data_IF_636053501188
#
_entry.id   IF_636053501188
#
_cell.length_a   1.000
_cell.length_b   1.000
_cell.length_c   1.000
_cell.angle_alpha   90.00
_cell.angle_beta   90.00
_cell.angle_gamma   90.00
#
_symmetry.space_group_name_H-M   'P 1'
#
loop_
_entity.id
_entity.type
_entity.pdbx_description
1 polymer ?
#
# COMPACT_ATOMS: atom_id res chain seq x y z
N UNK A 1 -23.71 1.24 -13.49
CA UNK A 1 -24.18 1.82 -12.39
C UNK A 1 -23.86 1.92 -11.60
N UNK A 2 -23.31 2.69 -10.66
CA UNK A 2 -22.25 3.19 -9.29
C UNK A 2 -23.53 3.26 -8.60
N UNK A 3 -23.77 1.44 -8.52
CA UNK A 3 -24.91 1.30 -6.56
C UNK A 3 -24.31 2.93 -5.91
N UNK A 4 -25.05 3.55 -5.77
CA UNK A 4 -24.71 4.81 -4.32
C UNK A 4 -25.18 4.21 -3.10
N UNK A 5 -24.18 4.46 -2.17
CA UNK A 5 -23.61 3.97 -1.13
C UNK A 5 -24.59 4.79 -0.36
N UNK A 6 -25.61 4.63 0.36
CA UNK A 6 -26.46 5.38 1.19
C UNK A 6 -26.10 6.42 2.56
N UNK A 7 -25.33 5.33 3.11
CA UNK A 7 -24.96 5.67 4.21
C UNK A 7 -23.44 4.71 4.61
N UNK A 8 -22.62 5.17 5.33
CA UNK A 8 -21.67 4.97 5.67
C UNK A 8 -20.74 5.38 7.21
N UNK A 9 -20.06 4.50 7.73
CA UNK A 9 -19.61 4.70 9.16
C UNK A 9 -18.15 4.28 9.14
N UNK A 10 -16.94 5.19 9.79
CA UNK A 10 -16.06 4.52 10.04
C UNK A 10 -15.77 3.97 11.29
N UNK A 11 -14.74 2.67 11.15
CA UNK A 11 -14.45 1.94 11.73
C UNK A 11 -13.09 1.46 12.54
N UNK A 12 -12.73 1.15 13.38
CA UNK A 12 -11.40 1.00 13.63
C UNK A 12 -11.08 -0.44 13.88
N UNK A 13 -9.80 -0.32 12.89
CA UNK A 13 -9.79 -2.20 12.30
C UNK A 13 -9.40 -2.38 13.64
N UNK A 14 -8.47 -1.89 14.63
CA UNK A 14 -7.98 -2.86 15.37
C UNK A 14 -9.12 -2.74 16.44
N UNK A 15 -9.98 -2.90 16.73
CA UNK A 15 -11.02 -2.53 17.30
C UNK A 15 -12.50 -3.38 16.64
N UNK A 16 -12.61 -3.88 15.72
CA UNK A 16 -13.38 -4.62 15.11
C UNK A 16 -14.34 -5.51 15.68
N UNK A 17 -13.00 -6.52 16.26
CA UNK A 17 -14.10 -7.54 17.92
C UNK A 17 -15.10 -6.67 18.88
N UNK A 18 -14.55 -5.20 18.79
CA UNK A 18 -15.84 -4.74 20.00
C UNK A 18 -16.91 -4.10 19.64
N UNK A 19 -17.39 -4.01 17.84
CA UNK A 19 -18.34 -3.44 17.37
C UNK A 19 -19.90 -4.27 17.35
N UNK A 20 -20.27 -3.32 18.54
CA UNK A 20 -21.55 -3.52 18.84
C UNK A 20 -23.03 -3.17 18.18
N UNK A 21 -22.78 -2.07 17.02
CA UNK A 21 -23.97 -1.85 16.92
C UNK A 21 -24.41 -2.75 15.65
N UNK A 22 -25.57 -2.27 14.64
CA UNK A 22 -26.21 -3.13 14.02
C UNK A 22 -25.29 -3.63 12.76
N UNK A 23 -26.26 -4.83 12.00
CA UNK A 23 -25.48 -5.62 10.89
C UNK A 23 -24.92 -4.69 10.13
N UNK A 24 -23.19 -4.74 9.81
CA UNK A 24 -22.45 -3.67 8.57
C UNK A 24 -21.52 -4.65 7.82
N UNK A 25 -21.76 -4.32 6.52
CA UNK A 25 -20.84 -4.76 5.60
C UNK A 25 -19.58 -3.75 5.82
N UNK A 26 -18.44 -4.80 6.25
CA UNK A 26 -17.21 -4.11 6.22
C UNK A 26 -15.92 -4.56 5.22
N UNK A 27 -15.58 -3.83 4.37
CA UNK A 27 -14.53 -3.77 3.39
C UNK A 27 -12.81 -4.25 4.31
N UNK A 28 -12.26 -5.73 4.16
CA UNK A 28 -11.59 -5.84 4.98
C UNK A 28 -10.38 -5.44 4.24
N UNK A 29 -10.13 -4.53 3.49
CA UNK A 29 -9.35 -4.30 2.61
C UNK A 29 -7.84 -3.42 3.87
N UNK A 30 -7.39 -4.09 4.68
CA UNK A 30 -6.30 -3.80 5.84
C UNK A 30 -5.18 -4.10 6.31
N UNK A 31 -4.46 -3.73 6.81
CA UNK A 31 -2.93 -4.17 7.38
C UNK A 31 -3.05 -4.51 9.02
N UNK A 32 -3.60 -6.03 9.26
CA UNK A 32 -3.39 -6.14 10.48
C UNK A 32 -2.76 -6.95 11.13
N UNK A 33 -1.65 -6.50 12.27
CA UNK A 33 -0.84 -6.56 12.65
C UNK A 33 -0.75 -6.03 14.24
N UNK A 34 -1.37 -4.60 14.20
CA UNK A 34 -0.82 -4.22 16.19
C UNK A 34 -1.52 -4.86 16.70
N UNK A 35 -2.76 -5.37 16.60
CA UNK A 35 -3.29 -5.90 17.86
C UNK A 35 -3.98 -7.58 16.93
N UNK A 36 -2.84 -8.63 16.84
CA UNK A 36 -3.59 -9.66 16.68
C UNK A 36 -4.54 -10.24 17.26
N UNK A 37 -4.62 -10.21 18.27
CA UNK A 37 -5.33 -10.79 19.67
C UNK A 37 -6.98 -10.13 19.44
N UNK A 38 -7.20 -9.24 18.89
CA UNK A 38 -8.50 -8.11 18.59
C UNK A 38 -9.21 -8.90 17.28
N UNK A 39 -9.08 -10.32 17.19
CA UNK A 39 -9.42 -10.56 16.05
C UNK A 39 -10.14 -12.42 16.37
N UNK A 40 -11.04 -12.49 16.01
CA UNK A 40 -12.19 -12.45 14.91
C UNK A 40 -12.53 -10.96 15.12
N UNK A 41 -13.35 -10.16 13.94
CA UNK A 41 -14.28 -8.87 14.26
C UNK A 41 -15.45 -10.09 14.78
N UNK A 42 -16.54 -8.71 15.56
CA UNK A 42 -17.96 -8.72 16.17
C UNK A 42 -18.30 -9.80 14.86
N UNK A 43 -19.46 -10.71 15.43
CA UNK A 43 -20.58 -11.37 14.74
C UNK A 43 -21.62 -10.19 13.73
N UNK A 44 -21.68 -9.39 14.47
CA UNK A 44 -22.49 -8.09 13.33
C UNK A 44 -21.81 -7.40 11.98
N UNK A 45 -20.39 -8.23 12.11
CA UNK A 45 -19.33 -7.73 10.80
C UNK A 45 -19.99 -8.77 9.75
N UNK A 46 -20.59 -8.55 8.68
CA UNK A 46 -19.89 -9.18 7.60
C UNK A 46 -18.97 -8.84 6.91
N UNK A 47 -17.61 -9.63 6.72
CA UNK A 47 -16.66 -9.09 5.89
C UNK A 47 -16.54 -8.90 4.37
N UNK A 48 -16.20 -8.43 3.67
CA UNK A 48 -15.97 -8.49 2.03
C UNK A 48 -14.32 -8.66 2.18
N UNK A 49 -14.08 -9.80 1.78
CA UNK A 49 -12.40 -10.25 1.58
C UNK A 49 -11.87 -9.24 0.80
N UNK A 50 -11.38 -8.40 0.64
CA UNK A 50 -10.37 -8.06 -0.21
C UNK A 50 -9.24 -7.43 -0.15
N UNK A 51 -8.52 -7.56 -0.73
CA UNK A 51 -7.03 -7.10 -0.37
C UNK A 51 -6.59 -7.52 1.00
N UNK A 52 -6.83 -8.40 1.57
CA UNK A 52 -6.56 -8.58 2.86
C UNK A 52 -5.60 -8.96 3.39
N UNK A 53 -4.68 -8.53 4.21
CA UNK A 53 -3.48 -8.90 4.60
C UNK A 53 -3.08 -9.07 6.05
N UNK A 54 -2.07 -10.14 6.61
CA UNK A 54 -1.99 -10.28 7.90
C UNK A 54 -0.46 -10.38 7.66
N UNK A 55 0.26 -9.46 8.40
CA UNK A 55 1.73 -9.22 8.86
C UNK A 55 2.46 -9.74 9.79
N UNK A 56 1.21 -10.43 10.98
CA UNK A 56 1.37 -10.75 12.07
C UNK A 56 1.06 -12.15 12.12
N UNK A 57 1.36 -13.33 12.55
CA UNK A 57 1.20 -14.14 11.85
C UNK A 57 0.74 -15.01 13.27
N UNK A 58 0.80 -14.08 14.68
CA UNK A 58 0.01 -14.17 15.97
C UNK A 58 -1.32 -14.46 16.13
N UNK A 59 -1.95 -13.22 14.67
CA UNK A 59 -3.22 -13.73 14.22
C UNK A 59 -4.28 -14.99 13.63
N UNK A 60 -2.83 -15.71 13.13
CA UNK A 60 -3.56 -17.21 13.10
C UNK A 60 -3.02 -18.57 14.11
N UNK A 61 -4.50 -18.04 15.11
CA UNK A 61 -4.21 -19.16 16.28
C UNK A 61 -5.91 -19.59 16.00
N UNK A 62 -6.02 -20.82 17.04
CA UNK A 62 -6.64 -21.35 16.62
C UNK A 62 -8.51 -21.00 16.73
N UNK A 63 -8.53 -20.39 17.40
CA UNK A 63 -9.99 -19.00 17.49
C UNK A 63 -10.41 -18.82 16.01
N UNK A 64 -9.03 -17.95 15.59
CA UNK A 64 -9.02 -17.51 13.91
C UNK A 64 -9.24 -18.20 12.98
N UNK A 65 -8.48 -19.44 13.07
CA UNK A 65 -8.66 -21.24 12.34
C UNK A 65 -9.77 -21.07 12.09
N UNK A 66 -10.46 -21.21 13.09
CA UNK A 66 -12.38 -22.36 13.38
C UNK A 66 -13.24 -20.56 12.22
N UNK A 67 -12.92 -19.54 12.90
CA UNK A 67 -13.60 -18.47 11.91
C UNK A 67 -13.25 -17.65 10.77
N UNK A 68 -12.13 -18.63 10.27
CA UNK A 68 -11.72 -18.19 9.22
C UNK A 68 -11.57 -18.93 7.87
N UNK A 69 -12.18 -20.36 8.39
CA UNK A 69 -12.92 -21.58 7.69
C UNK A 69 -14.56 -21.55 7.90
N UNK A 70 -14.85 -20.49 8.26
CA UNK A 70 -16.44 -20.45 8.35
C UNK A 70 -16.69 -19.51 7.13
N UNK A 71 -15.69 -18.74 6.92
CA UNK A 71 -15.67 -17.66 5.83
C UNK A 71 -16.07 -18.11 4.48
N UNK A 72 -16.35 -17.49 3.61
CA UNK A 72 -16.08 -17.71 2.07
C UNK A 72 -14.36 -17.13 1.50
N UNK A 73 -14.24 -17.82 0.20
CA UNK A 73 -12.68 -17.45 -0.21
C UNK A 73 -12.43 -16.44 0.42
N UNK A 74 -11.24 -15.90 1.42
CA UNK A 74 -10.48 -14.61 1.59
C UNK A 74 -10.02 -14.24 0.50
N UNK A 75 -9.72 -13.19 0.04
CA UNK A 75 -9.35 -12.33 -1.15
C UNK A 75 -8.18 -11.61 -0.18
N UNK A 76 -6.86 -12.05 -0.21
CA UNK A 76 -5.38 -11.17 -0.35
C UNK A 76 -4.87 -10.30 -1.24
N UNK A 77 -4.37 -9.98 0.10
CA UNK A 77 -3.41 -8.55 -1.25
C UNK A 77 -1.91 -8.60 -1.64
N UNK A 78 -1.51 -10.30 -0.88
CA UNK A 78 -0.28 -10.47 -1.25
C UNK A 78 0.05 -12.26 -1.28
N UNK A 79 0.60 -13.23 -1.46
CA UNK A 79 1.06 -14.12 -1.60
C UNK A 79 1.57 -14.94 -0.38
N UNK A 80 1.92 -13.75 0.70
CA UNK A 80 2.51 -14.69 1.52
C UNK A 80 1.03 -14.72 3.02
N UNK A 81 0.12 -13.93 2.42
CA UNK A 81 -1.10 -13.84 3.45
C UNK A 81 -1.98 -14.89 2.50
N UNK A 82 -1.97 -15.68 1.45
CA UNK A 82 -2.51 -16.60 0.64
C UNK A 82 -1.92 -17.92 1.11
N UNK A 83 -0.63 -18.17 1.03
CA UNK A 83 0.02 -18.86 2.05
C UNK A 83 0.04 -19.45 3.29
N UNK A 84 0.03 -18.41 4.01
CA UNK A 84 -0.05 -18.68 5.68
C UNK A 84 -1.61 -18.99 5.52
N UNK A 85 -2.53 -18.28 5.19
CA UNK A 85 -3.82 -19.26 5.39
C UNK A 85 -4.08 -20.39 4.97
N UNK A 86 -3.30 -21.00 3.68
CA UNK A 86 -3.65 -22.16 2.77
C UNK A 86 -3.13 -23.31 3.93
N UNK A 87 -2.15 -22.81 4.22
CA UNK A 87 -1.24 -24.05 5.72
C UNK A 87 -2.08 -24.47 6.81
N UNK A 88 -3.31 -23.71 6.68
CA UNK A 88 -4.21 -24.14 7.70
C UNK A 88 -5.39 -24.50 7.53
N UNK A 89 -5.22 -24.81 6.36
CA UNK A 89 -6.63 -25.66 4.98
C UNK A 89 -8.00 -24.22 4.98
N UNK A 90 -7.42 -23.19 5.16
CA UNK A 90 -8.47 -21.95 5.06
C UNK A 90 -8.07 -21.61 3.08
N UNK A 91 -9.70 -21.42 2.58
CA UNK A 91 -9.65 -20.75 1.64
C UNK A 91 -9.25 -19.44 0.63
N UNK A 92 -8.36 -19.25 0.55
CA UNK A 92 -7.76 -17.99 -0.06
C UNK A 92 -7.13 -17.77 -1.52
N UNK A 93 -7.21 -16.57 -1.45
CA UNK A 93 -6.90 -16.20 -3.22
C UNK A 93 -5.58 -14.72 -3.06
N UNK A 94 -5.39 -14.64 -4.49
CA UNK A 94 -4.67 -13.36 -4.32
C UNK A 94 -5.69 -12.59 -5.28
N UNK A 95 -5.68 -11.33 -4.61
CA UNK A 95 -6.55 -10.11 -5.26
C UNK A 95 -6.08 -9.27 -5.70
N UNK A 96 -4.60 -8.92 -4.98
CA UNK A 96 -3.99 -8.03 -5.25
C UNK A 96 -4.68 -6.94 -4.23
N UNK A 97 -4.04 -5.43 -4.60
CA UNK A 97 -4.14 -4.12 -3.51
C UNK A 97 -5.63 -3.37 -4.14
N UNK A 98 -6.45 -3.23 -3.70
CA UNK A 98 -7.62 -2.38 -4.22
C UNK A 98 -7.13 -0.92 -4.75
N UNK A 99 -6.04 -0.09 -4.16
CA UNK A 99 -5.61 1.39 -4.98
C UNK A 99 -5.18 1.24 -6.07
N UNK A 100 -4.93 -0.39 -6.62
CA UNK A 100 -4.92 -0.38 -8.21
C UNK A 100 -5.77 -0.65 -8.99
N UNK A 101 -7.13 -0.52 -8.80
CA UNK A 101 -8.49 0.23 -9.26
C UNK A 101 -8.70 1.28 -9.55
N UNK A 102 -8.20 2.24 -9.20
CA UNK A 102 -8.23 3.50 -9.25
C UNK A 102 -8.04 3.93 -10.96
N UNK A 103 -8.88 4.53 -11.55
CA UNK A 103 -8.69 5.01 -12.44
C UNK A 103 -7.42 5.46 -13.65
N UNK A 104 -7.28 5.25 -14.58
CA UNK A 104 -5.89 5.40 -15.38
C UNK A 104 -6.03 7.02 -15.59
N UNK A 105 -5.43 7.68 -15.17
CA UNK A 105 -5.20 8.98 -15.62
C UNK A 105 -4.14 9.66 -16.66
N UNK A 106 -4.88 10.36 -17.72
CA UNK A 106 -3.85 10.98 -19.21
C UNK A 106 -3.56 12.48 -18.86
N UNK A 107 -3.81 13.13 -17.98
CA UNK A 107 -3.28 14.16 -17.53
C UNK A 107 -1.71 14.31 -16.65
N UNK A 108 -0.85 14.14 -17.25
CA UNK A 108 0.79 14.38 -16.85
C UNK A 108 1.60 15.04 -17.05
N UNK A 109 1.66 16.43 -16.34
CA UNK A 109 2.20 17.77 -16.37
C UNK A 109 2.41 18.22 -14.85
N UNK A 110 2.09 18.20 -13.97
CA UNK A 110 2.36 18.36 -12.21
C UNK A 110 3.85 18.19 -12.25
N UNK A 111 3.76 17.99 -11.03
CA UNK A 111 5.51 18.71 -10.10
C UNK A 111 6.06 17.00 -10.38
N UNK A 112 7.50 17.04 -9.67
CA UNK A 112 7.72 15.46 -8.79
C UNK A 112 8.09 15.65 -7.91
N UNK A 113 8.11 14.20 -7.44
CA UNK A 113 8.02 13.96 -5.64
C UNK A 113 8.61 13.10 -5.19
N UNK A 114 9.12 13.70 -3.92
CA UNK A 114 9.96 12.60 -3.27
C UNK A 114 9.09 11.91 -2.15
N UNK A 115 8.66 10.86 -2.17
CA UNK A 115 7.52 10.53 -1.18
C UNK A 115 8.62 9.73 -0.18
N UNK A 116 8.59 9.91 1.33
CA UNK A 116 9.30 9.29 2.41
C UNK A 116 10.87 8.33 1.61
N UNK A 117 11.07 9.23 1.40
CA UNK A 117 12.64 8.63 0.81
C UNK A 117 13.81 8.25 1.88
N UNK A 118 13.32 9.50 2.20
CA UNK A 118 14.26 9.19 3.74
C UNK A 118 13.30 8.66 5.07
N UNK A 119 13.86 7.58 5.35
CA UNK A 119 13.33 7.00 6.76
C UNK A 119 13.89 5.45 6.83
N UNK A 120 12.68 4.93 7.81
CA UNK A 120 13.18 3.64 8.35
C UNK A 120 13.11 2.80 7.28
N UNK A 121 12.22 2.99 6.36
CA UNK A 121 11.62 1.94 5.48
C UNK A 121 12.41 2.56 3.63
N UNK A 122 12.51 4.03 3.67
CA UNK A 122 13.61 4.34 2.49
C UNK A 122 15.33 4.19 2.31
N UNK A 123 15.61 3.70 1.01
CA UNK A 123 16.59 3.70 0.47
C UNK A 123 17.87 4.60 0.27
N UNK A 124 17.23 5.70 0.82
CA UNK A 124 17.77 6.84 0.30
C UNK A 124 18.93 6.85 1.22
N UNK A 125 20.06 6.51 1.96
CA UNK A 125 20.87 7.09 2.93
C UNK A 125 20.63 8.60 2.55
N UNK A 126 20.75 9.13 3.66
CA UNK A 126 20.83 11.09 3.69
C UNK A 126 22.06 11.77 3.40
N UNK A 127 22.91 10.83 3.41
CA UNK A 127 24.20 11.15 3.25
C UNK A 127 24.72 11.77 2.11
N UNK A 128 24.48 11.24 0.80
CA UNK A 128 25.07 11.46 -0.76
C UNK A 128 24.19 11.95 -1.72
N UNK A 129 22.52 12.05 -1.81
CA UNK A 129 22.17 12.20 -3.02
C UNK A 129 22.74 13.46 -3.57
N UNK A 130 23.47 13.55 -4.31
CA UNK A 130 23.63 15.02 -5.56
C UNK A 130 22.11 15.39 -5.37
N UNK A 131 21.77 16.36 -4.36
CA UNK A 131 20.80 16.65 -4.39
C UNK A 131 20.34 17.87 -5.34
N UNK A 132 21.29 18.23 -6.19
CA UNK A 132 21.36 19.14 -7.32
C UNK A 132 19.75 18.06 -8.48
N UNK A 133 20.47 17.00 -8.55
CA UNK A 133 19.75 16.13 -9.13
C UNK A 133 17.46 16.16 -9.05
N UNK A 134 17.98 16.63 -7.84
CA UNK A 134 16.38 16.72 -6.89
C UNK A 134 15.67 18.07 -6.61
N UNK A 135 16.14 19.53 -7.40
CA UNK A 135 15.77 20.27 -6.91
C UNK A 135 14.80 21.28 -7.23
N UNK A 136 14.22 20.72 -8.61
CA UNK A 136 12.74 20.23 -8.99
C UNK A 136 11.73 19.79 -8.28
N UNK A 137 12.12 18.73 -7.17
CA UNK A 137 11.17 17.64 -6.44
C UNK A 137 10.74 18.44 -5.29
N UNK A 138 9.58 17.97 -5.12
CA UNK A 138 8.83 18.55 -3.63
C UNK A 138 8.95 17.16 -3.11
N UNK A 139 9.44 17.43 -1.80
CA UNK A 139 9.51 16.56 -0.34
C UNK A 139 8.06 16.07 0.39
N UNK A 140 7.66 14.84 0.57
CA UNK A 140 6.43 14.76 0.94
C UNK A 140 6.68 13.54 2.06
N UNK A 141 6.61 14.14 3.23
CA UNK A 141 6.28 13.12 4.27
C UNK A 141 4.76 12.50 4.95
N UNK A 142 4.75 10.96 4.99
CA UNK A 142 3.61 10.48 5.14
C UNK A 142 3.43 10.58 6.90
N UNK A 143 3.50 11.94 7.74
CA UNK A 143 3.89 11.78 9.11
C UNK A 143 2.40 10.97 9.89
N UNK A 144 2.15 9.69 9.49
CA UNK A 144 1.10 8.96 9.72
C UNK A 144 1.21 9.01 11.76
N UNK A 145 2.07 9.10 12.35
CA UNK A 145 2.17 9.06 13.90
C UNK A 145 1.62 10.59 14.26
N UNK A 146 1.75 11.52 13.55
CA UNK A 146 1.14 12.95 14.16
C UNK A 146 -0.76 12.85 13.54
N UNK A 147 -1.03 12.09 13.03
CA UNK A 147 -2.72 11.96 12.93
C UNK A 147 -3.09 10.88 13.00
N UNK A 148 -2.97 10.38 14.22
CA UNK A 148 -3.91 9.56 14.90
C UNK A 148 -5.00 10.11 15.62
N UNK A 149 -4.62 11.03 16.24
CA UNK A 149 -5.34 12.13 17.27
C UNK A 149 -6.17 13.27 16.19
N UNK A 150 -6.16 13.26 14.87
CA UNK A 150 -6.74 14.11 14.20
C UNK A 150 -8.33 13.47 14.06
N UNK A 151 -9.25 14.37 13.32
CA UNK A 151 -10.87 14.11 12.77
C UNK A 151 -10.31 13.17 11.59
N UNK A 152 -11.07 12.13 11.30
CA UNK A 152 -11.09 11.21 9.97
C UNK A 152 -11.45 12.06 9.01
N UNK A 153 -12.22 12.89 8.63
CA UNK A 153 -12.56 13.51 7.90
C UNK A 153 -11.37 14.66 7.19
N UNK A 154 -10.26 15.21 8.20
CA UNK A 154 -8.92 15.87 7.90
C UNK A 154 -8.38 14.91 7.06
N UNK A 155 -7.96 13.37 7.56
CA UNK A 155 -7.56 12.44 7.06
C UNK A 155 -7.65 11.98 6.01
N UNK A 156 -8.82 12.44 5.94
CA UNK A 156 -9.67 11.70 4.22
C UNK A 156 -8.96 12.80 3.37
N UNK A 157 -9.53 13.65 3.75
CA UNK A 157 -9.06 15.46 2.75
C UNK A 157 -7.19 14.84 2.24
N UNK A 158 -6.54 14.78 3.41
CA UNK A 158 -4.63 14.49 3.13
C UNK A 158 -5.35 13.48 2.28
N UNK A 159 -5.32 12.11 2.46
CA UNK A 159 -5.36 11.27 1.79
C UNK A 159 -6.00 11.33 0.32
N UNK A 160 -7.04 12.05 0.63
CA UNK A 160 -7.61 12.50 -1.54
C UNK A 160 -6.61 13.45 -1.98
N UNK A 161 -5.97 15.06 -0.90
CA UNK A 161 -5.05 15.30 -1.75
C UNK A 161 -3.71 14.63 -2.22
N UNK A 162 -3.57 13.63 -1.55
CA UNK A 162 -2.09 12.96 -1.66
C UNK A 162 -2.31 12.60 -3.17
N UNK A 163 -3.74 11.51 -2.97
CA UNK A 163 -3.97 10.80 -4.26
C UNK A 163 -3.85 12.16 -6.07
N UNK A 164 -4.01 13.21 -5.28
CA UNK A 164 -4.61 13.72 -6.78
C UNK A 164 -3.18 14.32 -7.18
N UNK A 165 -1.89 14.72 -6.13
CA UNK A 165 -0.71 15.05 -6.40
C UNK A 165 -0.13 14.42 -6.87
N UNK A 166 -0.38 12.56 -6.55
CA UNK A 166 0.39 11.50 -7.37
C UNK A 166 -0.12 11.43 -8.46
N UNK A 167 -1.19 11.70 -8.64
CA UNK A 167 -2.45 11.42 -9.92
C UNK A 167 -1.64 12.66 -11.15
N UNK A 168 -1.91 13.67 -10.86
CA UNK A 168 -1.23 14.85 -11.72
C UNK A 168 0.63 14.67 -11.75
N UNK A 169 1.25 14.16 -10.84
CA UNK A 169 2.68 13.69 -11.16
C UNK A 169 3.26 13.72 -12.54
N UNK A 170 4.14 14.12 -13.16
CA UNK A 170 5.16 13.77 -13.89
C UNK A 170 5.65 12.43 -13.31
N UNK A 171 6.77 12.94 -12.00
CA UNK A 171 7.35 11.43 -11.57
C UNK A 171 7.18 11.54 -10.04
N UNK A 172 6.89 10.47 -9.60
CA UNK A 172 7.52 9.95 -7.98
C UNK A 172 8.41 8.77 -7.92
N UNK A 173 8.77 9.35 -6.59
CA UNK A 173 9.89 8.50 -6.33
C UNK A 173 9.78 7.89 -5.18
N UNK A 174 9.28 6.69 -4.54
CA UNK A 174 8.49 6.68 -3.05
C UNK A 174 9.21 5.30 -2.95
N UNK A 175 9.31 5.51 -1.01
CA UNK A 175 9.75 4.38 -0.34
C UNK A 175 8.15 3.74 0.37
N UNK A 176 7.04 3.85 -0.39
CA UNK A 176 5.49 4.00 0.38
C UNK A 176 4.81 3.06 -0.46
N UNK A 177 4.52 1.82 -0.54
CA UNK A 177 3.78 0.69 -1.33
C UNK A 177 2.26 1.28 -1.45
N UNK A 178 1.21 2.40 -0.41
CA UNK A 178 0.29 2.76 -1.06
C UNK A 178 0.89 4.29 -1.48
N UNK A 179 1.91 4.84 -1.64
CA UNK A 179 2.03 5.73 -3.03
C UNK A 179 2.56 5.26 -4.17
N UNK A 180 3.10 4.26 -4.48
CA UNK A 180 3.70 3.40 -5.36
C UNK A 180 2.38 2.51 -6.61
N UNK A 181 1.49 2.26 -5.81
CA UNK A 181 0.43 1.47 -6.15
C UNK A 181 -0.36 2.31 -7.08
N UNK A 182 -1.20 3.52 -6.32
CA UNK A 182 -1.94 4.35 -6.97
C UNK A 182 -1.10 4.98 -8.23
N UNK A 183 0.25 5.63 -7.90
CA UNK A 183 0.93 6.14 -9.13
C UNK A 183 0.15 4.89 -10.21
N UNK A 184 0.65 3.12 -10.24
CA UNK A 184 0.90 2.76 -10.87
C UNK A 184 -0.38 2.49 -11.81
N UNK A 185 -1.08 2.65 -11.32
CA UNK A 185 -2.97 2.36 -11.12
C UNK A 185 -3.57 4.00 -12.21
N UNK A 186 -2.69 5.23 -12.01
CA UNK A 186 -3.23 6.48 -12.27
C UNK A 186 -2.00 6.18 -13.68
N UNK A 187 -1.55 5.31 -14.12
CA UNK A 187 -0.29 5.39 -14.75
C UNK A 187 0.92 6.05 -14.86
N UNK A 188 0.77 6.68 -13.26
CA UNK A 188 2.31 7.89 -12.99
C UNK A 188 3.33 7.22 -13.57
N UNK A 189 4.32 7.66 -13.84
CA UNK A 189 5.81 7.22 -13.78
C UNK A 189 6.23 7.37 -12.37
N UNK A 190 6.49 6.11 -12.00
CA UNK A 190 6.64 5.97 -10.60
C UNK A 190 8.35 4.90 -10.53
N UNK A 191 9.18 5.61 -9.51
CA UNK A 191 10.03 4.34 -8.88
C UNK A 191 9.82 3.90 -7.50
N UNK A 192 9.80 2.72 -7.23
CA UNK A 192 9.41 2.23 -6.05
C UNK A 192 10.65 1.43 -5.31
N UNK A 193 11.29 2.39 -4.24
CA UNK A 193 12.46 2.22 -3.65
C UNK A 193 12.22 2.08 -2.14
N UNK A 194 12.52 0.22 -2.19
CA UNK A 194 12.09 -0.25 -0.75
C UNK A 194 13.88 -0.85 -0.22
N UNK A 195 14.29 -0.33 0.98
CA UNK A 195 15.06 -1.31 1.20
C UNK A 195 15.21 -2.83 1.71
N UNK A 196 14.06 -3.63 2.25
CA UNK A 196 13.81 -4.53 2.16
C UNK A 196 12.74 -5.06 0.97
N UNK A 197 12.54 -4.64 -0.30
CA UNK A 197 11.71 -5.26 -0.80
C UNK A 197 11.79 -6.44 -1.59
N UNK A 198 13.04 -7.07 -1.46
CA UNK A 198 13.78 -8.70 -1.98
C UNK A 198 13.27 -9.80 -0.66
N UNK A 199 13.00 -9.22 0.78
CA UNK A 199 12.60 -9.86 1.75
C UNK A 199 10.94 -9.79 2.52
N UNK A 200 10.82 -8.56 1.86
CA UNK A 200 9.14 -7.67 3.11
C UNK A 200 8.52 -8.89 2.10
N UNK A 201 7.85 -9.79 2.90
CA UNK A 201 6.35 -10.44 2.43
C UNK A 201 4.43 -9.66 2.17
N UNK A 202 5.15 -8.42 2.46
CA UNK A 202 4.07 -7.74 1.57
C UNK A 202 4.07 -7.18 0.57
N UNK A 203 5.11 -7.05 -0.62
CA UNK A 203 5.37 -7.58 -1.64
C UNK A 203 5.30 -8.23 -2.28
N UNK A 204 5.25 -9.49 -1.79
CA UNK A 204 4.50 -10.91 -2.42
C UNK A 204 3.25 -10.83 -3.75
N UNK A 205 3.52 -11.53 -4.64
CA UNK A 205 2.41 -10.99 -5.77
C UNK A 205 2.59 -9.90 -6.64
N UNK A 206 2.95 -8.82 -5.60
CA UNK A 206 3.12 -7.24 -6.19
C UNK A 206 4.66 -6.92 -6.83
N UNK A 207 5.57 -7.44 -6.91
CA UNK A 207 6.54 -7.27 -7.51
C UNK A 207 6.55 -6.97 -8.57
N UNK A 208 5.59 -7.99 -9.69
CA UNK A 208 6.07 -7.33 -11.14
C UNK A 208 4.89 -6.01 -11.73
N UNK A 209 4.13 -5.39 -10.45
CA UNK A 209 3.01 -4.63 -10.52
C UNK A 209 4.14 -3.42 -10.45
N UNK A 210 4.73 -3.37 -8.95
CA UNK A 210 5.81 -2.48 -8.60
C UNK A 210 7.14 -2.25 -9.43
N UNK A 211 7.51 -3.18 -9.86
CA UNK A 211 9.06 -2.49 -11.09
C UNK A 211 8.91 -3.53 -12.09
N UNK A 212 7.31 -3.69 -12.64
CA UNK A 212 7.95 -4.04 -13.94
C UNK A 212 8.25 -5.29 -14.72
N UNK A 213 9.01 -6.08 -13.83
CA UNK A 213 9.82 -7.68 -13.86
C UNK A 213 10.94 -7.28 -14.30
N UNK A 214 11.58 -7.78 -13.19
CA UNK A 214 13.51 -7.63 -13.23
C UNK A 214 14.10 -6.34 -13.19
N UNK A 215 14.90 -6.00 -12.17
CA UNK A 215 15.67 -5.21 -11.82
C UNK A 215 15.49 -3.58 -12.06
N UNK A 216 14.77 -3.06 -11.31
CA UNK A 216 14.49 -1.44 -11.98
C UNK A 216 13.54 -0.98 -13.15
N UNK A 217 12.56 -1.86 -13.10
CA UNK A 217 11.66 -1.38 -14.35
C UNK A 217 10.28 -0.52 -13.97
N UNK A 218 10.19 0.79 -14.48
CA UNK A 218 9.85 2.14 -14.41
C UNK A 218 8.48 1.93 -15.71
N UNK A 219 7.23 2.86 -15.58
CA UNK A 219 6.49 2.81 -16.43
C UNK A 219 7.04 3.89 -16.71
N UNK A 220 7.59 4.52 -18.11
CA UNK A 220 8.31 4.93 -18.84
C UNK A 220 7.54 5.83 -19.73
N UNK A 221 6.70 6.79 -19.30
CA UNK A 221 6.66 8.23 -20.15
C UNK A 221 7.56 9.39 -19.45
N UNK A 222 8.52 8.88 -18.49
CA UNK A 222 9.45 9.85 -18.69
C UNK A 222 10.36 10.28 -19.80
N UNK A 223 11.09 11.30 -20.07
CA UNK A 223 12.27 11.44 -20.91
C UNK A 223 13.43 10.61 -20.53
N UNK A 224 13.89 9.49 -21.31
CA UNK A 224 14.52 8.60 -20.85
C UNK A 224 15.81 8.75 -20.51
N UNK A 225 16.37 10.12 -20.41
CA UNK A 225 17.45 10.55 -19.96
C UNK A 225 17.49 10.85 -18.59
N UNK A 226 16.49 11.42 -18.27
CA UNK A 226 16.73 11.59 -16.66
C UNK A 226 16.01 10.78 -16.15
N UNK A 227 15.54 9.90 -16.60
CA UNK A 227 15.22 8.62 -15.52
C UNK A 227 16.82 8.07 -15.46
N UNK A 228 17.22 7.68 -16.50
CA UNK A 228 18.41 6.76 -16.21
C UNK A 228 19.59 7.62 -15.59
N UNK A 229 19.68 8.70 -15.21
CA UNK A 229 20.68 9.59 -14.54
C UNK A 229 20.24 9.33 -12.88
N UNK A 230 18.76 9.40 -12.83
CA UNK A 230 18.16 8.86 -11.44
C UNK A 230 18.69 7.50 -11.16
N UNK A 231 18.58 6.28 -11.88
CA UNK A 231 19.06 5.15 -11.57
C UNK A 231 20.43 5.16 -12.06
N UNK A 232 21.38 5.47 -12.28
CA UNK A 232 22.41 5.24 -12.51
C UNK A 232 23.15 5.97 -10.72
N UNK A 233 22.59 6.89 -10.22
CA UNK A 233 22.93 7.52 -9.04
C UNK A 233 22.37 6.01 -8.10
N UNK A 234 21.53 5.56 -8.33
CA UNK A 234 20.49 4.84 -7.01
C UNK A 234 21.59 3.49 -7.56
N UNK A 235 21.78 2.93 -8.27
CA UNK A 235 22.64 1.22 -9.23
C UNK A 235 23.69 1.29 -8.28
N UNK A 236 24.82 2.62 -7.86
CA UNK A 236 25.70 2.85 -7.54
C UNK A 236 25.74 2.41 -5.50
N UNK A 237 24.88 3.16 -4.95
CA UNK A 237 24.31 2.90 -3.65
C UNK A 237 24.07 0.93 -3.32
N UNK A 238 23.32 0.58 -5.05
CA UNK A 238 22.57 -1.44 -4.48
C UNK A 238 23.96 -2.05 -4.44
N UNK A 239 25.10 -1.69 -5.05
CA UNK A 239 26.01 -2.69 -5.14
C UNK A 239 27.25 -2.28 -4.20
N UNK A 240 27.03 -1.53 -3.51
CA UNK A 240 27.76 -1.07 -2.42
C UNK A 240 27.49 -2.14 -1.02
N UNK A 241 26.52 -2.12 -0.75
CA UNK A 241 25.77 -2.60 0.61
C UNK A 241 25.20 -4.09 0.04
#
# INVERSE_FOLDING_TARGET
KKKGILEYTYLNREELHNYDGDEIYVVMNGWFMHRPNNFPPSNKIIPIWISFNISNAKMVNEQTIDYFKSQPPIGCRDLATVELLRKHDIDAYFTGCLTLFFDEHTRKGGGKYLVDVNGECGYVPTMNLNMQLFEDFKVIEHEAFKMWDTDVDKRLKLAAKLLDDYREASLVITSRLHCALPCRAFGTSCVFMHKRYSNDNRFTGLKGVLNGGSDYHYNTNAKSGEMEKILQVFNKYTIEN
#
